data_IF_434313912673
#
_entry.id   IF_434313912673
#
_cell.length_a   1.000
_cell.length_b   1.000
_cell.length_c   1.000
_cell.angle_alpha   90.00
_cell.angle_beta   90.00
_cell.angle_gamma   90.00
#
_symmetry.space_group_name_H-M   'P 1'
#
loop_
_entity.id
_entity.type
_entity.pdbx_description
1 polymer ?
#
# COMPACT_ATOMS: atom_id res chain seq x y z
N UNK A 1 -5.05 -2.92 -3.73
CA UNK A 1 -4.51 -2.34 -2.65
C UNK A 1 -5.84 -1.62 -1.97
N UNK A 2 -5.73 -1.05 -0.53
CA UNK A 2 -6.35 -0.72 0.11
C UNK A 2 -5.73 0.71 0.43
N UNK A 3 -6.30 1.97 0.70
CA UNK A 3 -4.93 2.93 1.17
C UNK A 3 -6.33 4.14 1.57
N UNK A 4 -5.68 4.49 2.45
CA UNK A 4 -6.54 5.02 3.73
C UNK A 4 -5.63 6.51 4.25
N UNK A 5 -5.94 7.68 3.56
CA UNK A 5 -5.67 9.13 4.24
C UNK A 5 -6.68 9.86 5.21
N UNK A 6 -6.30 10.27 6.10
CA UNK A 6 -7.07 10.84 7.30
C UNK A 6 -8.53 9.55 7.06
N UNK A 7 -9.89 10.94 6.69
CA UNK A 7 -10.91 10.11 6.27
C UNK A 7 -11.75 9.54 5.23
N UNK A 8 -10.00 9.83 4.32
CA UNK A 8 -10.75 9.60 2.46
C UNK A 8 -10.17 7.65 2.87
N UNK A 9 -11.10 7.06 2.36
CA UNK A 9 -10.39 5.42 2.29
C UNK A 9 -10.95 4.84 0.67
N UNK A 10 -9.89 4.18 0.13
CA UNK A 10 -10.53 3.57 -1.29
C UNK A 10 -9.96 2.55 -1.36
N UNK A 11 -10.46 1.64 -2.54
CA UNK A 11 -9.75 0.63 -2.89
C UNK A 11 -9.54 0.62 -4.35
N UNK A 12 -7.74 0.63 -4.74
CA UNK A 12 -7.33 0.55 -6.36
C UNK A 12 -7.83 -1.20 -6.47
N UNK A 13 -7.97 -1.42 -7.74
CA UNK A 13 -7.54 -2.79 -8.15
C UNK A 13 -6.03 -2.42 -8.85
N UNK A 14 -5.07 -3.59 -8.68
CA UNK A 14 -3.54 -3.48 -8.34
C UNK A 14 -3.55 -4.80 -9.66
N UNK A 15 -3.20 -4.38 -10.81
CA UNK A 15 -2.58 -4.79 -12.45
C UNK A 15 -1.29 -4.43 -12.19
N UNK A 16 -0.59 -5.43 -13.49
CA UNK A 16 0.85 -5.22 -14.52
C UNK A 16 0.74 -3.24 -14.92
N UNK A 17 1.23 -2.59 -15.08
CA UNK A 17 1.24 -1.45 -15.36
C UNK A 17 0.76 -0.21 -14.34
N UNK A 18 0.01 -0.43 -13.22
CA UNK A 18 -0.78 0.55 -12.51
C UNK A 18 0.31 1.10 -11.79
N UNK A 19 0.38 2.32 -11.54
CA UNK A 19 1.17 3.13 -10.40
C UNK A 19 0.26 3.38 -9.72
N UNK A 20 0.75 3.69 -7.94
CA UNK A 20 -0.07 4.65 -7.39
C UNK A 20 0.94 5.33 -6.59
N UNK A 21 0.37 6.33 -6.05
CA UNK A 21 1.06 7.46 -5.28
C UNK A 21 0.42 6.83 -3.51
N UNK A 22 1.83 7.21 -2.62
CA UNK A 22 1.11 6.28 -1.50
C UNK A 22 1.95 7.65 -0.62
N UNK A 23 0.81 9.24 0.01
CA UNK A 23 1.15 10.10 0.59
C UNK A 23 1.70 9.62 1.92
N UNK A 24 2.47 10.24 2.64
CA UNK A 24 2.48 10.18 4.21
C UNK A 24 1.45 10.20 4.78
N UNK A 25 1.74 9.47 5.96
CA UNK A 25 0.78 8.91 7.04
C UNK A 25 -0.13 8.00 6.35
N UNK A 26 -0.18 7.66 5.07
CA UNK A 26 -1.42 6.65 4.52
C UNK A 26 -1.78 5.26 5.24
N UNK A 27 -2.51 5.11 5.49
CA UNK A 27 -2.00 3.08 5.88
C UNK A 27 -2.66 2.71 4.48
N UNK A 28 -2.09 1.53 4.27
CA UNK A 28 -2.38 0.85 3.14
C UNK A 28 -2.05 -0.58 3.52
N UNK A 29 -2.74 -1.32 2.85
CA UNK A 29 -2.96 -2.86 2.14
C UNK A 29 -2.69 -3.80 1.13
N UNK A 30 -2.40 -4.36 1.07
CA UNK A 30 -2.18 -5.13 0.13
C UNK A 30 -2.74 -6.57 -0.03
N UNK A 31 -3.22 -7.21 -0.98
CA UNK A 31 -4.13 -8.04 -0.97
C UNK A 31 -3.81 -8.82 -2.16
N UNK A 32 -3.04 -10.22 -2.47
CA UNK A 32 -3.30 -11.16 -3.84
C UNK A 32 -4.95 -11.63 -3.86
N UNK A 33 -5.50 -11.68 -4.72
CA UNK A 33 -6.54 -12.37 -5.26
C UNK A 33 -6.29 -13.66 -6.11
N UNK A 34 -5.56 -13.63 -6.59
CA UNK A 34 -5.10 -14.63 -7.77
C UNK A 34 -3.97 -15.80 -6.99
N UNK A 35 -4.22 -16.87 -8.11
CA UNK A 35 -3.17 -17.79 -7.92
C UNK A 35 -2.02 -17.63 -8.00
N UNK A 36 -0.82 -16.46 -8.25
CA UNK A 36 0.27 -16.17 -8.77
C UNK A 36 0.70 -15.09 -7.59
N UNK A 37 1.72 -15.18 -7.19
CA UNK A 37 2.41 -13.57 -6.11
C UNK A 37 2.18 -12.38 -6.78
N UNK A 38 1.10 -11.69 -5.80
CA UNK A 38 1.53 -10.09 -6.39
C UNK A 38 2.91 -9.73 -5.80
N UNK A 39 3.79 -9.31 -7.14
CA UNK A 39 5.06 -8.48 -6.90
C UNK A 39 4.59 -6.53 -7.48
N UNK A 40 5.39 -5.95 -6.21
CA UNK A 40 5.54 -4.18 -7.14
C UNK A 40 6.58 -3.97 -6.71
N UNK A 41 7.08 -2.90 -7.22
CA UNK A 41 8.37 -1.78 -6.95
C UNK A 41 7.77 -0.97 -6.37
N UNK A 42 8.09 -0.58 -5.00
CA UNK A 42 8.26 0.54 -4.27
C UNK A 42 9.41 1.50 -4.77
N UNK A 43 9.05 2.95 -4.64
CA UNK A 43 10.12 4.22 -4.80
C UNK A 43 9.85 5.15 -3.80
N UNK A 44 10.93 6.12 -3.24
CA UNK A 44 10.37 6.95 -1.85
C UNK A 44 11.23 7.75 -2.30
N UNK A 45 10.42 9.29 -2.80
CA UNK A 45 11.22 10.18 -2.62
C UNK A 45 10.66 11.43 -1.71
N UNK A 46 11.76 11.89 -0.43
CA UNK A 46 13.34 11.80 -0.36
C UNK A 46 13.33 9.66 -0.33
N UNK A 47 14.81 8.89 -0.46
CA UNK A 47 14.89 8.00 -0.17
C UNK A 47 14.48 7.38 1.73
N UNK A 48 13.91 6.30 1.59
CA UNK A 48 13.43 5.83 2.78
C UNK A 48 14.17 5.83 4.29
N UNK A 49 13.89 6.68 5.16
CA UNK A 49 15.07 6.78 6.31
C UNK A 49 15.01 5.73 7.00
N UNK A 50 14.33 4.89 6.87
CA UNK A 50 14.49 3.58 7.51
C UNK A 50 13.24 2.50 8.21
N UNK A 51 13.69 1.90 8.59
CA UNK A 51 12.22 0.77 9.15
C UNK A 51 11.55 1.34 9.48
N UNK A 52 11.28 2.32 10.04
CA UNK A 52 10.73 2.58 11.72
C UNK A 52 9.68 3.65 10.68
N UNK A 53 10.06 4.00 9.45
CA UNK A 53 9.20 4.86 8.76
C UNK A 53 7.67 4.29 8.00
N UNK A 54 7.51 3.49 8.20
CA UNK A 54 6.35 2.19 8.51
C UNK A 54 6.48 1.11 9.27
N UNK A 55 5.09 1.10 10.03
CA UNK A 55 4.64 0.45 11.30
C UNK A 55 3.31 0.12 11.07
N UNK A 56 2.88 -1.25 11.85
CA UNK A 56 1.72 -2.33 11.38
C UNK A 56 0.72 -1.20 12.00
N UNK A 57 -0.06 -0.80 11.27
CA UNK A 57 -1.40 -0.38 11.97
C UNK A 57 -2.69 -1.83 11.67
N UNK A 58 -3.72 -1.29 12.22
CA UNK A 58 -5.25 -2.41 11.93
C UNK A 58 -5.35 -2.28 10.19
N UNK A 59 -5.40 -3.02 9.58
CA UNK A 59 -6.08 -2.99 7.68
C UNK A 59 -7.03 -3.19 7.72
N UNK A 60 -8.12 -3.23 6.38
CA UNK A 60 -9.37 -3.31 6.14
C UNK A 60 -9.72 -4.73 6.17
N UNK A 61 -8.51 -5.95 5.46
CA UNK A 61 -8.76 -7.20 5.40
C UNK A 61 -7.73 -8.09 6.43
N UNK A 62 -8.57 -8.40 7.32
CA UNK A 62 -8.18 -9.76 8.37
C UNK A 62 -7.15 -10.81 7.64
N UNK A 63 -5.89 -10.73 8.71
CA UNK A 63 -4.65 -11.42 7.95
C UNK A 63 -5.04 -13.18 7.80
#
# INVERSE_FOLDING_TARGET
MWRKLGDDESVVPVDRGICLTIPLGTHFQFRSLGDEPLAAVAVTMPPWPGDSEAYEVAGKWAR
#
